data_IF_225717745977
#
_entry.id   IF_225717745977
#
_cell.length_a   1.000
_cell.length_b   1.000
_cell.length_c   1.000
_cell.angle_alpha   90.00
_cell.angle_beta   90.00
_cell.angle_gamma   90.00
#
_symmetry.space_group_name_H-M   'P 1'
#
loop_
_entity.id
_entity.type
_entity.pdbx_description
1 polymer ?
#
# COMPACT_ATOMS: atom_id res chain seq x y z
N UNK A 1 19.14 35.89 -9.01
CA UNK A 1 19.71 35.17 -8.01
C UNK A 1 21.16 35.87 -7.18
N UNK A 2 21.45 36.50 -5.84
CA UNK A 2 22.55 37.59 -6.47
C UNK A 2 23.89 36.20 -5.41
N UNK A 3 24.47 35.82 -6.22
CA UNK A 3 25.31 34.66 -6.05
C UNK A 3 26.58 35.49 -5.54
N UNK A 4 26.95 35.82 -4.45
CA UNK A 4 28.20 35.86 -3.48
C UNK A 4 29.37 35.59 -4.80
N UNK A 5 30.83 36.55 -4.82
CA UNK A 5 31.43 36.06 -5.81
C UNK A 5 32.25 34.82 -5.38
N UNK A 6 32.50 34.13 -4.54
CA UNK A 6 32.62 32.74 -4.19
C UNK A 6 31.81 32.16 -4.63
N UNK A 7 30.54 32.16 -4.44
CA UNK A 7 29.48 31.06 -5.38
C UNK A 7 29.26 31.57 -6.93
N UNK A 8 29.51 32.78 -7.51
CA UNK A 8 29.47 32.93 -8.61
C UNK A 8 30.84 32.45 -9.27
N UNK A 9 32.16 31.81 -8.78
CA UNK A 9 33.35 31.44 -9.14
C UNK A 9 33.12 30.27 -9.64
N UNK A 10 32.77 29.56 -8.39
CA UNK A 10 31.94 27.94 -8.60
C UNK A 10 31.09 27.91 -10.00
N UNK A 11 29.74 28.73 -10.06
CA UNK A 11 28.86 28.36 -10.79
C UNK A 11 29.86 28.32 -12.26
N UNK A 12 30.74 29.41 -12.58
CA UNK A 12 31.20 29.70 -14.00
C UNK A 12 32.48 29.04 -14.32
N UNK A 13 33.31 28.25 -13.48
CA UNK A 13 34.22 27.14 -13.54
C UNK A 13 33.50 25.61 -13.83
N UNK A 14 32.35 25.58 -12.80
CA UNK A 14 31.34 24.29 -13.52
C UNK A 14 30.91 24.65 -15.23
N UNK A 15 30.37 25.64 -15.27
CA UNK A 15 29.94 26.11 -16.44
C UNK A 15 30.82 25.53 -17.42
N UNK A 16 31.56 26.14 -17.49
CA UNK A 16 33.10 25.94 -18.74
C UNK A 16 33.71 24.56 -18.35
N UNK A 17 33.75 23.80 -17.41
CA UNK A 17 33.92 22.29 -17.29
C UNK A 17 32.94 21.28 -17.55
N UNK A 18 31.70 21.70 -17.47
CA UNK A 18 30.15 20.70 -17.69
C UNK A 18 29.32 21.31 -18.32
N UNK A 19 29.13 22.77 -19.23
CA UNK A 19 28.52 23.08 -19.54
C UNK A 19 27.39 23.97 -18.85
N UNK A 20 27.16 25.04 -19.33
CA UNK A 20 25.78 25.94 -18.79
C UNK A 20 24.46 25.07 -18.71
N UNK A 21 23.69 24.97 -17.45
CA UNK A 21 22.57 24.61 -17.00
C UNK A 21 22.74 22.77 -16.47
N UNK A 22 23.90 22.22 -17.25
CA UNK A 22 24.59 20.53 -16.90
C UNK A 22 23.78 20.29 -15.40
N UNK A 23 23.55 19.12 -15.49
CA UNK A 23 23.53 18.43 -14.05
C UNK A 23 24.99 17.49 -13.90
N UNK A 24 25.05 17.83 -12.74
CA UNK A 24 26.66 17.36 -12.85
C UNK A 24 26.53 16.50 -10.69
N UNK A 25 27.31 15.41 -10.79
CA UNK A 25 27.18 14.59 -9.53
C UNK A 25 28.08 15.20 -8.81
N UNK A 26 27.62 14.84 -7.30
CA UNK A 26 28.29 15.69 -6.44
C UNK A 26 30.07 14.93 -6.42
N UNK A 27 30.53 14.41 -7.35
CA UNK A 27 31.86 13.91 -7.51
C UNK A 27 32.72 15.21 -8.25
N UNK A 28 31.78 15.15 -9.51
CA UNK A 28 32.50 16.76 -11.13
C UNK A 28 32.11 17.93 -9.99
N UNK A 29 31.42 18.25 -8.77
CA UNK A 29 30.76 19.09 -8.51
C UNK A 29 31.91 19.27 -7.01
N UNK A 30 32.64 18.52 -7.08
CA UNK A 30 33.99 18.21 -5.51
C UNK A 30 35.42 18.82 -6.83
N UNK A 31 35.29 18.17 -8.38
CA UNK A 31 36.77 18.41 -8.86
C UNK A 31 36.37 20.16 -9.57
N UNK A 32 35.42 20.75 -9.88
CA UNK A 32 35.40 22.19 -10.13
C UNK A 32 35.66 22.93 -8.91
N UNK A 33 34.98 22.79 -7.94
CA UNK A 33 35.01 23.47 -6.50
C UNK A 33 37.03 23.29 -6.71
N UNK A 34 37.73 22.36 -6.44
CA UNK A 34 39.16 21.81 -7.16
C UNK A 34 40.13 23.06 -7.63
N UNK A 35 38.77 22.82 -8.74
CA UNK A 35 39.65 23.82 -9.56
C UNK A 35 39.74 25.24 -9.74
N UNK A 36 38.70 25.49 -8.81
CA UNK A 36 38.32 27.09 -8.61
C UNK A 36 39.06 27.22 -7.71
N UNK A 37 39.79 26.69 -6.70
CA UNK A 37 39.96 26.65 -5.27
C UNK A 37 39.81 27.14 -4.50
N UNK A 38 38.12 26.77 -4.34
CA UNK A 38 37.31 26.96 -3.65
C UNK A 38 36.89 25.57 -2.49
N UNK A 39 36.38 25.92 -1.08
CA UNK A 39 36.26 24.43 -0.37
C UNK A 39 35.05 24.25 -1.32
N UNK A 40 34.59 23.09 -0.97
CA UNK A 40 33.41 22.37 -1.59
C UNK A 40 31.98 23.13 -1.12
N UNK A 41 31.07 23.30 -2.13
CA UNK A 41 30.04 24.08 -2.67
C UNK A 41 28.96 23.38 -1.39
N UNK A 42 28.75 23.29 0.06
CA UNK A 42 27.57 22.35 0.47
C UNK A 42 26.27 23.35 0.03
N UNK A 43 26.32 24.83 0.00
CA UNK A 43 25.57 25.25 -0.63
C UNK A 43 24.48 25.01 -1.72
N UNK A 44 25.52 24.47 -3.06
CA UNK A 44 24.72 23.78 -3.80
C UNK A 44 24.68 22.45 -3.85
N UNK A 45 24.54 22.09 -2.82
CA UNK A 45 23.81 20.57 -2.77
C UNK A 45 22.48 20.47 -1.88
N UNK A 46 22.08 21.76 -1.84
CA UNK A 46 20.42 22.10 -1.21
C UNK A 46 19.59 21.52 -2.69
N UNK A 47 18.16 21.35 -1.80
CA UNK A 47 16.84 21.14 -2.61
C UNK A 47 16.79 21.73 -3.89
N UNK A 48 17.33 22.93 -4.07
CA UNK A 48 16.76 23.89 -5.06
C UNK A 48 17.74 23.70 -6.14
N UNK A 49 18.61 22.72 -6.07
CA UNK A 49 19.31 22.60 -7.13
C UNK A 49 19.55 21.06 -7.61
N UNK A 50 19.03 19.71 -6.85
CA UNK A 50 18.72 18.94 -6.81
C UNK A 50 18.01 18.69 -8.32
N UNK A 51 18.74 17.73 -9.06
CA UNK A 51 17.97 17.13 -10.46
C UNK A 51 17.63 16.08 -10.31
N UNK A 52 17.97 15.22 -9.38
CA UNK A 52 17.71 13.73 -9.16
C UNK A 52 18.63 13.33 -7.78
N UNK A 53 18.30 11.63 -7.50
CA UNK A 53 19.25 11.50 -6.48
C UNK A 53 20.89 11.22 -6.87
N UNK A 54 21.76 12.33 -5.62
CA UNK A 54 22.96 12.54 -6.02
C UNK A 54 23.77 13.46 -6.90
N UNK A 55 22.58 14.08 -8.04
CA UNK A 55 22.82 15.03 -8.79
C UNK A 55 22.27 16.28 -8.94
N UNK A 56 23.45 17.31 -9.17
CA UNK A 56 23.08 18.85 -8.86
C UNK A 56 22.89 19.35 -10.07
N UNK A 57 22.00 20.39 -11.00
CA UNK A 57 21.81 21.42 -11.63
C UNK A 57 22.51 22.72 -11.56
N UNK A 58 23.13 22.72 -12.42
CA UNK A 58 24.26 23.75 -12.61
C UNK A 58 22.86 25.24 -12.80
N UNK A 59 23.23 26.63 -12.23
CA UNK A 59 22.21 27.84 -12.57
C UNK A 59 22.57 28.05 -13.75
N UNK A 60 21.60 28.40 -14.63
CA UNK A 60 22.03 29.19 -16.62
C UNK A 60 21.92 30.39 -16.05
N UNK A 61 23.15 32.14 -16.82
CA UNK A 61 23.15 32.81 -16.14
C UNK A 61 21.19 33.31 -17.26
N UNK A 62 20.56 34.05 -16.65
CA UNK A 62 19.44 34.93 -16.64
C UNK A 62 18.20 34.00 -16.45
N UNK A 63 18.38 32.29 -15.88
CA UNK A 63 17.35 31.96 -15.88
C UNK A 63 16.87 31.31 -14.30
N UNK A 64 15.79 32.02 -13.50
CA UNK A 64 15.42 31.42 -12.62
C UNK A 64 14.78 29.99 -12.76
N UNK A 65 15.67 29.26 -11.79
CA UNK A 65 15.47 27.48 -11.31
C UNK A 65 14.07 27.41 -11.02
N UNK A 66 13.11 27.31 -11.99
CA UNK A 66 11.74 26.45 -11.77
C UNK A 66 11.46 25.30 -12.40
N UNK A 67 11.65 24.33 -11.72
CA UNK A 67 10.90 23.42 -11.96
C UNK A 67 10.20 23.28 -13.11
N UNK A 68 10.65 22.45 -14.30
CA UNK A 68 10.20 22.55 -16.14
C UNK A 68 8.29 22.22 -15.79
N UNK A 69 7.77 21.50 -14.65
CA UNK A 69 6.10 21.35 -14.43
C UNK A 69 5.78 22.28 -13.76
N UNK A 70 6.50 23.62 -13.80
CA UNK A 70 5.80 24.83 -13.17
C UNK A 70 6.05 26.28 -14.44
N UNK A 71 6.49 25.89 -15.42
CA UNK A 71 6.76 27.23 -16.67
C UNK A 71 5.67 27.34 -17.13
N UNK A 72 4.98 26.19 -17.71
CA UNK A 72 3.34 26.58 -17.90
C UNK A 72 1.99 26.77 -17.55
N UNK A 73 2.40 27.14 -16.06
CA UNK A 73 1.35 27.41 -15.19
C UNK A 73 1.31 29.18 -14.61
N UNK A 74 2.71 29.42 -15.42
CA UNK A 74 3.03 31.30 -14.60
C UNK A 74 2.39 31.98 -15.75
N UNK A 75 1.54 31.62 -16.77
CA UNK A 75 0.95 32.99 -17.58
C UNK A 75 -0.66 33.48 -17.25
N UNK A 76 -1.05 33.42 -16.45
CA UNK A 76 -2.08 33.38 -15.83
C UNK A 76 -2.66 33.91 -14.65
N UNK A 77 -1.84 34.70 -13.55
CA UNK A 77 -2.07 34.73 -12.13
C UNK A 77 -1.61 35.87 -11.71
N UNK A 78 -2.93 37.04 -11.39
CA UNK A 78 -2.36 38.03 -10.74
C UNK A 78 -1.99 38.02 -9.38
N UNK A 79 -1.65 36.59 -8.82
CA UNK A 79 -1.43 36.10 -7.22
C UNK A 79 -0.78 34.93 -7.10
N UNK A 80 0.67 35.27 -6.66
CA UNK A 80 1.31 34.12 -6.79
C UNK A 80 0.95 32.52 -5.33
N UNK A 81 0.11 33.81 -4.36
CA UNK A 81 -0.49 32.90 -3.15
C UNK A 81 -1.55 31.94 -4.08
N UNK A 82 -2.33 32.51 -4.50
CA UNK A 82 -3.25 32.32 -5.14
C UNK A 82 -3.01 30.74 -6.34
N UNK A 83 -2.04 31.11 -6.80
CA UNK A 83 -1.47 30.12 -7.94
C UNK A 83 -0.95 28.71 -7.23
N UNK A 84 -0.27 28.68 -6.22
CA UNK A 84 0.25 27.42 -5.15
C UNK A 84 -1.42 26.56 -4.70
N UNK A 85 -2.07 27.00 -3.67
CA UNK A 85 -3.11 26.42 -3.51
C UNK A 85 -4.28 26.11 -4.50
N UNK A 86 -4.15 26.90 -5.93
CA UNK A 86 -5.26 26.05 -7.15
C UNK A 86 -4.26 24.68 -8.07
N UNK A 87 -2.98 25.20 -7.78
CA UNK A 87 -1.39 23.77 -8.42
C UNK A 87 -1.88 22.50 -7.34
N UNK A 88 -1.85 22.88 -5.71
CA UNK A 88 -2.29 21.71 -5.12
C UNK A 88 -3.95 21.08 -5.03
N UNK A 89 -4.56 21.85 -5.65
CA UNK A 89 -6.02 21.48 -5.35
C UNK A 89 -6.13 20.72 -7.01
N UNK A 90 -5.45 21.33 -7.74
CA UNK A 90 -5.77 20.70 -9.19
C UNK A 90 -5.29 19.58 -9.39
N UNK A 91 -3.85 19.68 -8.73
CA UNK A 91 -3.29 18.52 -8.68
C UNK A 91 -3.67 16.85 -8.26
N UNK A 92 -4.57 17.27 -6.84
CA UNK A 92 -5.65 16.07 -6.05
C UNK A 92 -6.55 15.83 -7.43
N UNK A 93 -6.93 16.90 -7.74
CA UNK A 93 -8.34 17.15 -8.88
C UNK A 93 -7.67 15.97 -9.92
N UNK A 94 -6.74 15.85 -10.57
CA UNK A 94 -6.59 15.31 -12.42
C UNK A 94 -5.56 14.08 -11.56
N UNK A 95 -5.14 13.81 -9.78
CA UNK A 95 -4.34 12.52 -10.28
C UNK A 95 -5.31 11.54 -10.59
N UNK A 96 -4.50 10.50 -11.46
CA UNK A 96 -5.63 8.94 -11.50
C UNK A 96 -5.46 8.20 -10.45
N UNK A 97 -6.39 7.82 -9.78
CA UNK A 97 -6.65 6.46 -8.66
C UNK A 97 -6.85 5.54 -8.94
N UNK A 98 -6.33 5.03 -10.18
CA UNK A 98 -6.74 3.42 -10.60
C UNK A 98 -5.35 2.79 -9.73
N UNK A 99 -5.71 1.79 -9.43
CA UNK A 99 -4.58 1.32 -8.94
C UNK A 99 -3.62 0.36 -9.63
N UNK A 100 -2.43 0.32 -9.79
CA UNK A 100 -1.42 -0.22 -10.56
C UNK A 100 -1.77 -1.73 -10.28
N UNK A 101 -2.07 -2.54 -11.95
CA UNK A 101 -1.80 -3.68 -12.18
C UNK A 101 -0.80 -4.35 -11.20
N UNK A 102 -0.78 -5.65 -10.11
CA UNK A 102 0.61 -6.41 -9.66
C UNK A 102 0.74 -7.35 -10.83
N UNK A 103 1.89 -7.48 -11.04
CA UNK A 103 2.79 -8.46 -12.39
C UNK A 103 2.36 -9.71 -11.70
N UNK A 104 2.52 -10.55 -11.75
CA UNK A 104 2.20 -12.14 -11.61
C UNK A 104 0.87 -12.22 -10.55
N UNK A 105 -0.07 -11.29 -10.22
CA UNK A 105 -1.06 -11.97 -9.69
C UNK A 105 -2.12 -12.71 -10.16
N UNK A 106 -2.14 -13.49 -9.00
CA UNK A 106 -3.40 -14.53 -9.44
C UNK A 106 -4.91 -14.55 -8.55
N UNK A 107 -5.94 -14.22 -9.61
CA UNK A 107 -7.05 -14.18 -9.02
C UNK A 107 -7.78 -15.52 -8.66
N UNK A 108 -8.31 -15.46 -7.12
CA UNK A 108 -8.72 -16.31 -6.56
C UNK A 108 -9.88 -15.94 -5.46
N UNK A 109 -10.21 -17.01 -5.11
CA UNK A 109 -11.38 -16.89 -3.77
C UNK A 109 -12.90 -15.75 -3.86
N UNK A 110 -12.92 -14.77 -3.54
CA UNK A 110 -14.19 -13.65 -3.69
C UNK A 110 -13.81 -12.81 -4.86
N UNK A 111 -12.67 -12.33 -5.37
CA UNK A 111 -12.23 -12.13 -6.73
C UNK A 111 -13.71 -11.56 -7.68
N UNK A 112 -13.75 -12.89 -7.62
CA UNK A 112 -15.43 -12.69 -9.18
C UNK A 112 -16.34 -11.83 -8.34
N UNK A 113 -16.48 -12.31 -7.38
CA UNK A 113 -17.57 -11.64 -6.56
C UNK A 113 -17.48 -9.93 -6.48
N UNK A 114 -16.26 -9.40 -5.69
CA UNK A 114 -16.29 -8.74 -6.14
C UNK A 114 -16.32 -7.52 -7.24
N UNK A 115 -15.74 -8.32 -8.41
CA UNK A 115 -15.67 -8.16 -9.64
C UNK A 115 -17.03 -7.63 -10.34
N UNK A 116 -17.96 -8.60 -9.76
CA UNK A 116 -19.45 -8.39 -10.25
C UNK A 116 -19.93 -7.03 -9.61
N UNK A 117 -19.68 -7.04 -8.46
CA UNK A 117 -20.82 -5.67 -7.49
C UNK A 117 -20.03 -4.19 -7.97
N UNK A 118 -18.70 -4.50 -8.50
CA UNK A 118 -18.10 -3.01 -9.29
C UNK A 118 -18.30 -2.84 -10.47
N UNK A 119 -18.42 -3.82 -11.27
CA UNK A 119 -19.26 -3.92 -12.67
C UNK A 119 -20.73 -3.46 -12.78
N UNK A 120 -21.02 -3.89 -11.72
CA UNK A 120 -22.74 -3.49 -11.25
C UNK A 120 -22.99 -2.25 -11.15
N UNK A 121 -22.00 -0.84 -11.07
CA UNK A 121 -21.96 0.45 -10.99
C UNK A 121 -23.50 0.68 -9.40
N UNK A 122 -23.48 -0.51 -9.23
CA UNK A 122 -24.79 -0.48 -7.98
C UNK A 122 -24.05 0.11 -6.37
N UNK A 123 -24.65 0.79 -5.73
CA UNK A 123 -24.30 0.92 -4.38
C UNK A 123 -24.58 -0.08 -3.68
N UNK A 124 -23.30 -0.76 -3.16
CA UNK A 124 -23.52 -1.96 -2.62
C UNK A 124 -21.90 -2.49 -2.07
N UNK A 125 -22.45 -1.99 -0.18
CA UNK A 125 -21.48 -1.73 0.27
C UNK A 125 -20.68 -3.35 1.08
N UNK A 126 -19.50 -3.93 0.93
CA UNK A 126 -19.00 -4.91 1.30
C UNK A 126 -17.81 -4.66 1.89
N UNK A 127 -18.41 -5.70 3.03
CA UNK A 127 -17.38 -5.83 4.24
C UNK A 127 -16.44 -7.63 4.30
N UNK A 128 -15.41 -7.01 3.78
CA UNK A 128 -14.14 -8.58 3.47
C UNK A 128 -13.44 -8.71 5.15
N UNK A 129 -13.01 -9.95 5.53
CA UNK A 129 -12.94 -10.29 6.60
C UNK A 129 -11.97 -11.51 6.12
N UNK A 130 -11.14 -12.03 7.33
CA UNK A 130 -9.90 -13.27 6.91
C UNK A 130 -8.94 -12.84 7.42
N UNK A 131 -8.33 -13.83 7.65
CA UNK A 131 -6.55 -13.41 8.96
C UNK A 131 -5.70 -12.40 7.94
N UNK A 132 -5.04 -12.14 8.47
CA UNK A 132 -3.79 -11.40 7.95
C UNK A 132 -2.95 -12.11 6.67
N UNK A 133 -2.34 -11.64 5.81
CA UNK A 133 -1.57 -11.66 4.90
C UNK A 133 -2.36 -12.83 4.10
N UNK A 134 -3.80 -12.73 3.73
CA UNK A 134 -4.32 -13.53 3.22
C UNK A 134 -4.70 -12.71 1.62
N UNK A 135 -4.15 -11.94 1.50
CA UNK A 135 -4.62 -10.99 0.01
C UNK A 135 -6.11 -9.98 0.18
N UNK A 136 -6.79 -9.84 0.92
CA UNK A 136 -7.74 -9.10 1.28
C UNK A 136 -7.76 -7.60 0.28
N UNK A 137 -7.03 -6.96 0.93
CA UNK A 137 -6.76 -5.53 0.30
C UNK A 137 -6.34 -5.75 -1.04
N UNK A 138 -5.30 -6.37 -1.29
CA UNK A 138 -4.87 -6.49 -3.01
C UNK A 138 -5.40 -7.19 -3.83
N UNK A 139 -6.55 -7.73 -3.19
CA UNK A 139 -7.35 -8.15 -4.11
C UNK A 139 -8.67 -7.26 -4.50
N UNK A 140 -9.06 -6.57 -3.29
CA UNK A 140 -9.84 -5.25 -4.18
C UNK A 140 -9.05 -4.26 -4.86
N UNK A 141 -8.13 -4.24 -4.46
CA UNK A 141 -7.24 -3.18 -5.27
C UNK A 141 -6.96 -3.62 -6.68
N UNK A 142 -6.74 -4.95 -7.10
CA UNK A 142 -6.60 -5.91 -8.36
C UNK A 142 -8.08 -5.85 -9.39
N UNK A 143 -8.92 -5.93 -8.40
CA UNK A 143 -10.50 -5.51 -9.32
C UNK A 143 -10.33 -4.47 -9.99
N UNK A 144 -10.54 -3.43 -8.96
CA UNK A 144 -9.93 -2.15 -9.85
C UNK A 144 -9.06 -1.93 -10.77
N UNK A 145 -7.83 -2.26 -10.64
CA UNK A 145 -6.82 -1.89 -11.66
C UNK A 145 -7.38 -2.70 -13.37
N UNK A 146 -7.66 -3.70 -12.74
CA UNK A 146 -8.40 -4.38 -13.62
C UNK A 146 -9.66 -4.53 -14.75
N UNK A 147 -10.35 -3.30 -14.00
CA UNK A 147 -11.52 -2.78 -14.41
C UNK A 147 -11.40 -1.32 -14.87
N UNK A 148 -9.77 -0.80 -14.45
CA UNK A 148 -9.72 0.73 -14.61
C UNK A 148 -10.43 1.60 -14.10
N UNK A 149 -10.92 1.39 -12.97
CA UNK A 149 -11.73 1.94 -11.72
C UNK A 149 -10.91 2.33 -10.58
N UNK A 150 -11.07 4.15 -10.28
CA UNK A 150 -10.64 4.57 -8.88
C UNK A 150 -10.68 3.86 -8.14
N UNK A 151 -9.94 4.50 -7.03
CA UNK A 151 -9.75 3.33 -5.40
C UNK A 151 -9.07 4.19 -4.65
N UNK A 152 -10.21 5.09 -3.55
CA UNK A 152 -9.45 5.82 -2.51
C UNK A 152 -8.91 4.72 -1.04
N UNK A 153 -8.07 4.36 -0.74
CA UNK A 153 -7.98 3.45 0.15
C UNK A 153 -7.55 4.60 1.36
N UNK A 154 -8.02 4.05 2.31
CA UNK A 154 -7.74 4.81 4.01
C UNK A 154 -7.28 3.63 4.83
N UNK A 155 -6.21 3.44 5.15
CA UNK A 155 -6.16 3.01 6.34
C UNK A 155 -6.69 3.48 8.10
N UNK A 156 -7.23 2.18 8.44
CA UNK A 156 -7.70 2.91 9.69
C UNK A 156 -7.16 2.62 10.86
N UNK A 157 -6.94 3.43 11.94
CA UNK A 157 -6.27 2.95 13.25
C UNK A 157 -7.23 3.33 14.04
N UNK A 158 -6.94 3.58 15.50
CA UNK A 158 -7.38 3.50 16.51
C UNK A 158 -7.52 4.95 16.80
N UNK A 159 -6.92 6.24 16.38
CA UNK A 159 -7.07 7.54 15.93
C UNK A 159 -7.93 7.91 14.95
N UNK A 160 -8.39 7.31 13.90
CA UNK A 160 -9.00 7.50 13.23
C UNK A 160 -10.06 8.28 13.87
N UNK A 161 -10.27 9.96 12.96
CA UNK A 161 -11.45 10.36 13.33
C UNK A 161 -12.15 11.14 12.14
N UNK A 162 -13.38 11.33 12.72
CA UNK A 162 -13.88 12.46 11.33
C UNK A 162 -13.50 13.55 10.76
N UNK A 163 -12.02 14.25 11.12
CA UNK A 163 -11.58 15.15 10.13
C UNK A 163 -10.60 14.72 9.56
N UNK A 164 -10.11 13.07 9.66
CA UNK A 164 -9.36 12.24 8.96
C UNK A 164 -10.14 11.95 7.90
N UNK A 165 -11.24 11.80 7.93
CA UNK A 165 -12.79 11.25 7.03
C UNK A 165 -13.28 12.03 6.21
N UNK A 166 -13.89 12.74 6.81
CA UNK A 166 -14.54 13.14 6.26
C UNK A 166 -13.90 15.09 5.98
N UNK A 167 -12.77 15.32 6.46
CA UNK A 167 -12.39 16.42 6.18
C UNK A 167 -11.87 17.53 7.06
N UNK A 168 -11.34 18.31 7.61
CA UNK A 168 -11.02 19.34 8.83
C UNK A 168 -10.43 20.67 8.04
N UNK A 169 -10.51 21.51 9.02
CA UNK A 169 -9.82 22.53 8.62
C UNK A 169 -8.30 22.76 8.79
N UNK A 170 -7.71 23.29 8.09
CA UNK A 170 -5.87 23.19 7.80
C UNK A 170 -5.33 24.55 7.90
N UNK A 171 -3.86 25.22 8.29
CA UNK A 171 -3.46 26.60 8.00
C UNK A 171 -2.85 25.70 6.49
N UNK A 172 -3.27 26.58 5.34
CA UNK A 172 -2.84 26.44 4.22
C UNK A 172 -2.13 27.79 3.69
N UNK A 173 -1.11 28.26 3.52
CA UNK A 173 -0.63 29.63 3.29
C UNK A 173 -0.80 30.89 4.50
N UNK A 174 -0.96 30.32 5.37
CA UNK A 174 -1.17 31.30 6.49
C UNK A 174 -2.67 31.75 6.25
N UNK A 175 -3.83 30.92 5.95
CA UNK A 175 -5.00 31.16 6.07
C UNK A 175 -5.79 29.49 6.58
N UNK A 176 -6.26 29.99 7.23
CA UNK A 176 -7.67 28.57 7.73
C UNK A 176 -8.16 28.50 6.42
N UNK A 177 -8.10 26.92 5.66
CA UNK A 177 -8.77 26.28 5.14
C UNK A 177 -9.40 25.12 5.00
N UNK A 178 -11.20 24.76 5.04
CA UNK A 178 -11.26 23.27 4.87
C UNK A 178 -10.66 22.26 3.84
N UNK A 179 -10.24 21.32 4.17
CA UNK A 179 -9.80 20.32 2.93
C UNK A 179 -10.69 19.33 3.51
N UNK A 180 -11.06 18.51 2.16
CA UNK A 180 -12.20 17.40 2.05
C UNK A 180 -11.23 16.69 2.49
N UNK A 181 -11.96 15.37 3.29
CA UNK A 181 -11.08 13.93 3.42
C UNK A 181 -11.41 12.94 2.84
N UNK A 182 -10.87 11.62 2.53
CA UNK A 182 -10.62 10.66 1.39
C UNK A 182 -12.51 10.54 1.46
N UNK A 183 -13.42 10.07 2.55
CA UNK A 183 -14.52 10.17 1.74
C UNK A 183 -15.16 11.13 1.08
N UNK A 184 -15.20 12.08 2.03
CA UNK A 184 -15.56 13.02 0.66
C UNK A 184 -15.27 13.17 -0.82
N UNK A 185 -13.70 13.15 -1.13
CA UNK A 185 -13.23 13.07 -2.28
C UNK A 185 -14.03 11.61 -3.28
N UNK A 186 -13.67 10.92 -1.98
CA UNK A 186 -14.29 9.27 -3.41
C UNK A 186 -15.81 9.54 -3.58
N UNK A 187 -16.61 10.31 -2.65
CA UNK A 187 -18.07 10.53 -3.00
C UNK A 187 -18.60 11.42 -3.90
N UNK A 188 -17.38 12.76 -4.39
CA UNK A 188 -17.52 13.71 -5.25
C UNK A 188 -16.63 13.09 -6.62
N UNK A 189 -15.88 11.95 -6.45
CA UNK A 189 -15.62 11.10 -7.46
C UNK A 189 -16.20 10.15 -8.23
N UNK A 190 -17.16 9.45 -7.45
CA UNK A 190 -18.00 8.59 -7.70
C UNK A 190 -16.89 7.00 -7.71
N UNK A 191 -16.27 6.87 -7.13
CA UNK A 191 -15.18 6.33 -6.78
C UNK A 191 -15.14 5.31 -5.81
N UNK A 192 -14.80 3.80 -5.34
CA UNK A 192 -15.09 2.93 -4.40
C UNK A 192 -13.90 3.78 -3.60
N UNK A 193 -14.45 4.37 -2.14
CA UNK A 193 -13.94 3.76 -0.95
C UNK A 193 -13.10 2.52 -0.26
N UNK A 194 -12.30 2.21 0.16
CA UNK A 194 -11.85 1.42 0.47
C UNK A 194 -11.33 1.22 1.91
N UNK A 195 -11.77 1.27 3.67
CA UNK A 195 -11.47 1.21 5.02
C UNK A 195 -10.69 -0.09 5.14
N UNK A 196 -9.43 0.42 4.94
CA UNK A 196 -8.49 -1.02 5.65
C UNK A 196 -8.25 -1.02 6.86
N UNK A 197 -8.38 -2.31 7.26
CA UNK A 197 -7.95 -2.41 8.45
C UNK A 197 -9.09 -2.27 9.41
N UNK A 198 -10.50 -1.69 9.30
CA UNK A 198 -11.65 -1.44 9.75
C UNK A 198 -11.94 -1.91 11.49
N UNK A 199 -11.38 -2.78 11.42
CA UNK A 199 -11.84 -3.50 12.92
C UNK A 199 -10.40 -3.13 13.82
N UNK A 200 -9.57 -2.21 13.08
CA UNK A 200 -8.81 -1.57 13.92
C UNK A 200 -9.41 0.10 14.21
N UNK A 201 -10.10 0.35 13.97
CA UNK A 201 -11.29 1.86 14.13
C UNK A 201 -12.28 1.57 15.41
N UNK A 202 -12.32 3.19 16.36
CA UNK A 202 -13.09 2.96 17.25
C UNK A 202 -14.76 3.58 17.15
N UNK A 203 -15.48 3.65 17.92
CA UNK A 203 -16.83 4.21 17.83
C UNK A 203 -16.97 6.04 16.86
N UNK A 204 -15.59 6.70 16.41
CA UNK A 204 -15.65 7.51 15.85
C UNK A 204 -16.09 7.20 13.78
N UNK A 205 -16.14 5.72 13.51
CA UNK A 205 -16.36 5.63 12.52
C UNK A 205 -18.15 5.61 12.41
N UNK A 206 -18.29 5.37 13.58
CA UNK A 206 -20.36 5.77 13.15
C UNK A 206 -20.45 7.10 12.68
N UNK A 207 -19.31 8.29 12.50
CA UNK A 207 -20.21 9.22 11.29
C UNK A 207 -19.63 8.68 10.15
N UNK A 208 -19.39 7.80 9.45
CA UNK A 208 -19.55 7.16 8.22
C UNK A 208 -21.02 6.65 7.83
N UNK A 209 -22.33 6.56 8.68
CA UNK A 209 -22.93 5.67 8.95
C UNK A 209 -24.13 6.52 8.01
N UNK A 210 -24.33 7.38 7.68
CA UNK A 210 -24.85 7.77 6.44
C UNK A 210 -24.23 7.87 5.09
N UNK A 211 -22.98 7.69 4.48
CA UNK A 211 -22.29 7.44 3.68
C UNK A 211 -22.39 5.75 3.50
N UNK A 212 -22.65 5.06 4.23
CA UNK A 212 -22.78 3.45 4.43
C UNK A 212 -24.01 3.06 3.86
N UNK A 213 -25.49 4.44 3.95
CA UNK A 213 -26.69 3.84 3.75
C UNK A 213 -26.75 4.79 2.06
N UNK A 214 -25.52 5.11 1.39
CA UNK A 214 -25.54 5.35 0.30
C UNK A 214 -26.32 7.26 0.12
N UNK A 215 -26.78 7.65 1.20
CA UNK A 215 -27.04 9.30 1.44
C UNK A 215 -26.09 10.64 1.64
N UNK A 216 -26.42 11.45 1.50
CA UNK A 216 -25.53 12.40 1.27
C UNK A 216 -25.08 12.46 2.80
N UNK A 217 -24.09 13.14 3.20
CA UNK A 217 -23.13 13.68 4.73
C UNK A 217 -23.33 14.81 4.57
N UNK A 218 -23.97 15.59 5.82
CA UNK A 218 -23.51 17.08 5.93
C UNK A 218 -22.46 17.75 6.79
N UNK A 219 -21.83 18.35 6.08
CA UNK A 219 -20.36 18.70 6.53
C UNK A 219 -20.80 20.17 7.62
N UNK A 220 -20.71 19.53 9.15
CA UNK A 220 -21.27 20.68 9.99
C UNK A 220 -20.63 21.71 9.68
N UNK A 221 -18.54 21.36 10.02
CA UNK A 221 -18.20 22.39 9.96
C UNK A 221 -18.19 23.65 8.75
N UNK A 222 -18.75 23.17 7.73
CA UNK A 222 -18.85 24.55 6.72
C UNK A 222 -20.17 24.35 6.08
N UNK A 223 -21.29 23.99 6.58
CA UNK A 223 -22.86 23.96 6.40
C UNK A 223 -22.99 23.45 4.79
N UNK A 224 -21.84 22.14 4.49
CA UNK A 224 -22.62 22.11 2.99
C UNK A 224 -22.93 19.93 3.12
N UNK A 225 -24.01 20.35 2.48
CA UNK A 225 -24.20 18.82 1.78
C UNK A 225 -23.45 18.51 1.08
N UNK A 226 -22.49 17.22 1.02
CA UNK A 226 -22.39 15.90 -0.11
C UNK A 226 -23.41 15.19 -0.74
N UNK A 227 -23.32 14.78 -1.89
CA UNK A 227 -23.76 13.99 -2.56
C UNK A 227 -22.90 13.03 -2.53
N UNK A 228 -23.30 11.59 -3.08
CA UNK A 228 -22.06 10.85 -3.71
C UNK A 228 -22.65 10.90 -4.86
N UNK A 229 -22.23 10.71 -6.33
CA UNK A 229 -21.66 10.89 -7.38
C UNK A 229 -22.02 9.32 -7.73
N UNK A 230 -22.63 9.38 -8.92
CA UNK A 230 -22.68 7.25 -9.60
C UNK A 230 -21.67 6.76 -9.66
N UNK A 231 -21.39 5.66 -9.21
CA UNK A 231 -20.17 4.57 -9.29
C UNK A 231 -19.97 4.79 -7.73
N UNK A 232 -20.09 5.61 -6.59
CA UNK A 232 -19.32 5.35 -5.91
C UNK A 232 -19.97 4.46 -4.62
N UNK A 233 -18.87 3.28 -4.37
CA UNK A 233 -19.44 2.46 -3.34
C UNK A 233 -18.26 2.34 -2.55
N UNK A 234 -18.52 1.99 -1.06
CA UNK A 234 -17.60 1.58 -0.14
C UNK A 234 -17.10 0.02 -0.24
N UNK A 235 -16.18 0.00 0.27
CA UNK A 235 -15.32 -1.55 0.54
C UNK A 235 -14.84 -1.44 1.85
N UNK A 236 -14.71 -2.73 3.15
CA UNK A 236 -14.21 -2.43 4.46
C UNK A 236 -13.35 -4.11 4.11
N UNK A 237 -12.23 -3.86 4.79
CA UNK A 237 -11.45 -5.05 4.99
C UNK A 237 -11.45 -5.24 6.52
N UNK A 238 -11.48 -6.43 7.04
CA UNK A 238 -11.00 -6.49 8.69
C UNK A 238 -10.19 -8.08 9.02
N UNK A 239 -9.70 -7.95 9.74
CA UNK A 239 -8.78 -9.86 10.43
C UNK A 239 -9.80 -10.17 11.33
N UNK A 240 -10.83 -9.63 11.73
CA UNK A 240 -11.82 -10.19 12.55
C UNK A 240 -13.36 -9.86 11.79
N UNK A 241 -14.85 -10.64 12.09
CA UNK A 241 -15.98 -10.44 11.71
C UNK A 241 -16.43 -8.98 12.27
N UNK A 242 -15.43 -8.31 12.34
CA UNK A 242 -16.34 -6.74 13.77
C UNK A 242 -16.32 -7.41 15.52
N UNK A 243 -15.96 -8.38 15.81
CA UNK A 243 -16.58 -8.98 16.90
C UNK A 243 -15.14 -8.86 18.11
N UNK A 244 -14.12 -8.41 17.54
CA UNK A 244 -12.74 -8.10 17.92
C UNK A 244 -12.03 -9.73 18.54
N UNK A 245 -10.98 -9.37 19.02
CA UNK A 245 -10.43 -10.89 19.33
C UNK A 245 -10.80 -11.18 20.27
N UNK A 246 -11.81 -12.59 20.67
CA UNK A 246 -11.89 -13.16 21.96
C UNK A 246 -10.91 -14.11 22.05
N UNK A 247 -10.33 -14.71 21.29
CA UNK A 247 -9.13 -15.16 21.29
C UNK A 247 -7.79 -14.73 21.89
N UNK A 248 -7.83 -12.85 21.77
CA UNK A 248 -6.45 -12.35 22.12
C UNK A 248 -5.31 -12.53 21.02
N UNK A 249 -5.83 -13.15 20.19
CA UNK A 249 -4.89 -13.85 18.82
C UNK A 249 -4.85 -12.08 17.84
N UNK A 250 -5.61 -11.17 17.72
CA UNK A 250 -5.57 -9.81 17.03
C UNK A 250 -5.27 -8.98 18.59
N UNK A 251 -4.13 -8.64 18.87
CA UNK A 251 -4.23 -7.84 19.27
C UNK A 251 -4.51 -6.34 18.67
N UNK A 252 -4.69 -5.24 19.86
CA UNK A 252 -5.34 -4.45 19.00
C UNK A 252 -7.12 -4.11 18.18
N UNK A 253 -7.20 -5.12 17.70
CA UNK A 253 -8.89 -5.36 17.26
C UNK A 253 -9.89 -5.11 18.17
N UNK A 254 -10.30 -3.86 17.67
CA UNK A 254 -11.96 -3.23 18.69
C UNK A 254 -13.10 -4.37 18.05
N UNK A 255 -14.16 -4.31 19.10
CA UNK A 255 -15.57 -4.50 18.58
C UNK A 255 -16.26 -3.61 17.97
N UNK A 256 -16.20 -3.21 16.71
CA UNK A 256 -17.02 -3.08 15.81
C UNK A 256 -18.81 -2.73 16.12
N UNK A 257 -19.55 -1.43 16.41
CA UNK A 257 -20.36 -1.68 16.49
C UNK A 257 -21.64 -2.10 15.43
N UNK A 258 -22.56 -2.63 15.61
CA UNK A 258 -23.25 -3.67 15.28
C UNK A 258 -24.00 -2.20 14.46
N UNK A 259 -24.30 -1.76 14.54
CA UNK A 259 -25.28 -0.64 13.71
C UNK A 259 -24.55 -0.12 12.39
N UNK A 260 -22.87 -0.39 12.47
CA UNK A 260 -21.90 0.24 11.57
C UNK A 260 -21.59 -1.02 10.28
N UNK A 261 -21.65 -2.49 11.28
CA UNK A 261 -21.58 -3.23 10.59
C UNK A 261 -23.10 -3.41 9.53
N UNK A 262 -24.42 -3.93 10.15
CA UNK A 262 -25.47 -3.87 9.36
C UNK A 262 -25.82 -3.28 8.51
N UNK A 263 -24.92 -2.01 7.89
CA UNK A 263 -25.16 -1.07 6.73
C UNK A 263 -23.94 -1.52 5.55
N UNK A 264 -23.50 -2.64 6.15
CA UNK A 264 -22.96 -3.48 4.78
C UNK A 264 -23.44 -4.76 4.25
N UNK A 265 -23.92 -4.25 2.59
CA UNK A 265 -24.83 -5.09 2.20
C UNK A 265 -24.71 -6.78 2.41
N UNK A 266 -23.11 -6.84 2.40
CA UNK A 266 -22.69 -8.47 2.04
C UNK A 266 -21.28 -8.41 2.94
N UNK A 267 -20.93 -9.68 3.88
CA UNK A 267 -19.75 -9.87 4.49
C UNK A 267 -19.52 -11.28 3.91
N UNK A 268 -17.67 -11.17 3.17
CA UNK A 268 -17.37 -12.08 2.56
C UNK A 268 -15.94 -12.18 3.54
N UNK A 269 -16.35 -13.69 3.33
CA UNK A 269 -15.04 -13.97 4.50
C UNK A 269 -13.54 -14.63 2.73
N UNK A 270 -12.95 -14.32 3.06
CA UNK A 270 -11.54 -14.75 2.14
C UNK A 270 -10.67 -15.79 3.39
N UNK A 271 -10.44 -16.89 3.01
CA UNK A 271 -9.33 -17.52 3.78
C UNK A 271 -8.38 -17.54 2.85
N UNK A 272 -7.29 -18.45 3.19
CA UNK A 272 -6.63 -18.60 2.34
C UNK A 272 -6.19 -19.19 0.68
N UNK A 273 -5.41 -19.23 0.07
CA UNK A 273 -5.74 -19.71 -1.38
C UNK A 273 -5.79 -21.27 -1.23
N UNK A 274 -6.42 -21.88 -1.98
CA UNK A 274 -5.77 -23.39 -2.03
C UNK A 274 -4.26 -23.70 -2.35
N UNK A 275 -3.99 -24.72 -2.21
CA UNK A 275 -2.19 -25.41 -2.31
C UNK A 275 -2.21 -24.91 -3.54
N UNK A 276 -2.87 -25.78 -4.72
CA UNK A 276 -2.37 -25.43 -6.20
C UNK A 276 -2.61 -24.04 -6.66
N UNK A 277 -3.34 -22.97 -6.44
CA UNK A 277 -3.60 -21.23 -6.44
C UNK A 277 -2.41 -20.73 -5.62
N UNK A 278 -2.14 -21.44 -4.28
CA UNK A 278 -1.12 -20.31 -3.27
C UNK A 278 0.72 -20.81 -4.31
N UNK A 279 0.60 -22.31 -4.62
CA UNK A 279 1.86 -22.26 -5.44
C UNK A 279 2.08 -22.06 -6.60
N UNK A 280 0.62 -21.31 -7.09
CA UNK A 280 1.05 -20.22 -8.32
C UNK A 280 1.49 -19.42 -8.18
N UNK A 281 1.13 -18.36 -6.55
CA UNK A 281 1.02 -17.12 -6.41
C UNK A 281 2.94 -17.23 -6.05
N UNK A 282 3.02 -18.43 -5.10
CA UNK A 282 4.43 -18.32 -4.65
C UNK A 282 5.60 -18.49 -6.05
N UNK A 283 5.27 -19.55 -6.86
CA UNK A 283 6.60 -19.51 -8.30
C UNK A 283 6.24 -17.72 -8.79
N UNK A 284 4.84 -17.44 -8.91
CA UNK A 284 4.97 -16.02 -9.21
C UNK A 284 5.93 -14.88 -8.93
N UNK A 285 5.97 -15.56 -7.81
CA UNK A 285 7.22 -14.34 -6.69
C UNK A 285 8.40 -15.02 -7.04
N UNK A 286 8.65 -16.35 -7.41
CA UNK A 286 10.46 -16.49 -7.61
C UNK A 286 11.03 -16.27 -8.84
N UNK A 287 9.76 -15.93 -9.67
CA UNK A 287 9.62 -15.59 -10.93
C UNK A 287 10.24 -13.82 -11.43
N UNK A 288 9.86 -13.14 -10.20
CA UNK A 288 9.90 -11.86 -10.29
C UNK A 288 11.60 -11.95 -9.67
N UNK A 289 11.96 -12.34 -9.01
CA UNK A 289 13.23 -12.51 -8.40
C UNK A 289 14.39 -13.20 -9.30
N UNK A 290 13.97 -14.02 -10.09
CA UNK A 290 14.83 -14.46 -11.07
C UNK A 290 15.40 -16.19 -10.84
N UNK A 291 14.46 -16.78 -10.18
CA UNK A 291 14.69 -17.94 -9.55
C UNK A 291 13.79 -18.60 -9.17
N UNK A 292 13.45 -19.79 -9.63
CA UNK A 292 11.74 -20.81 -9.80
C UNK A 292 12.91 -22.11 -9.32
N UNK A 293 12.41 -22.58 -8.42
CA UNK A 293 12.42 -23.97 -7.50
C UNK A 293 11.21 -24.68 -7.27
N UNK A 294 10.84 -24.99 -7.99
CA UNK A 294 9.42 -26.16 -7.52
C UNK A 294 9.14 -26.61 -6.62
N UNK A 295 10.16 -27.59 -6.15
CA UNK A 295 10.52 -28.23 -4.85
C UNK A 295 10.54 -27.23 -3.63
N UNK A 296 11.24 -26.34 -3.81
CA UNK A 296 11.08 -25.61 -2.54
C UNK A 296 9.23 -24.56 -2.49
N UNK A 297 8.53 -24.37 -3.75
CA UNK A 297 7.41 -23.81 -3.14
C UNK A 297 6.47 -25.13 -3.10
N UNK A 298 6.75 -26.38 -3.42
CA UNK A 298 5.84 -27.02 -2.56
C UNK A 298 6.05 -27.35 -1.45
N UNK A 299 7.38 -27.79 -0.84
CA UNK A 299 7.72 -27.47 0.47
C UNK A 299 7.12 -26.56 1.16
N UNK A 300 7.55 -24.92 0.94
CA UNK A 300 6.93 -24.30 1.06
C UNK A 300 4.92 -23.82 1.40
N UNK A 301 4.56 -24.58 0.69
CA UNK A 301 2.88 -24.48 1.02
C UNK A 301 2.50 -26.36 1.61
N UNK A 302 3.23 -26.77 1.17
CA UNK A 302 2.68 -28.13 2.61
C UNK A 302 3.17 -27.33 4.33
N UNK A 303 4.27 -27.19 4.31
CA UNK A 303 4.57 -26.20 5.36
C UNK A 303 3.62 -25.18 5.67
N UNK A 304 2.85 -24.49 4.99
CA UNK A 304 2.59 -23.61 5.42
C UNK A 304 0.77 -24.31 5.66
N UNK A 305 0.45 -25.39 4.62
CA UNK A 305 -0.89 -26.17 5.00
C UNK A 305 -1.10 -26.73 6.60
N UNK A 306 0.19 -27.67 7.19
CA UNK A 306 0.32 -28.29 8.37
C UNK A 306 -0.04 -27.13 8.91
N UNK A 307 0.76 -25.63 9.77
CA UNK A 307 0.77 -24.84 10.25
C UNK A 307 -0.62 -24.41 10.65
N UNK A 308 -1.15 -23.98 9.30
CA UNK A 308 -2.71 -23.68 9.47
C UNK A 308 -4.01 -24.00 9.93
N UNK A 309 -3.76 -25.67 9.89
CA UNK A 309 -4.46 -26.49 10.42
C UNK A 309 -4.05 -26.60 11.50
N UNK A 310 -3.20 -26.63 11.95
CA UNK A 310 -2.74 -26.27 13.86
C UNK A 310 -2.91 -25.58 14.33
N UNK A 311 -3.22 -24.48 13.51
CA UNK A 311 -3.64 -23.26 14.04
C UNK A 311 -5.58 -22.73 14.31
N UNK A 312 -6.09 -23.75 13.37
CA UNK A 312 -7.43 -23.70 13.07
C UNK A 312 -7.75 -24.92 14.35
N UNK A 313 -7.10 -25.70 14.53
CA UNK A 313 -6.86 -26.80 15.63
C UNK A 313 -6.58 -26.29 16.62
N UNK A 314 -6.29 -25.11 17.32
CA UNK A 314 -5.70 -24.59 18.11
C UNK A 314 -4.59 -25.10 18.48
N UNK A 315 -3.45 -25.64 17.64
CA UNK A 315 -2.33 -25.88 18.61
C UNK A 315 -1.31 -25.15 18.63
N UNK A 316 -1.38 -24.25 17.82
CA UNK A 316 -0.47 -23.11 17.76
C UNK A 316 -1.30 -21.41 17.50
N UNK A 317 -0.16 -20.42 18.11
CA UNK A 317 -1.16 -19.26 18.54
C UNK A 317 -0.96 -18.22 16.46
N UNK A 318 0.42 -18.93 16.38
CA UNK A 318 0.48 -18.11 15.14
C UNK A 318 0.24 -18.67 13.85
N UNK A 319 0.50 -18.11 12.44
CA UNK A 319 0.34 -18.60 11.24
C UNK A 319 1.33 -18.29 10.43
N UNK A 320 1.84 -18.98 9.21
CA UNK A 320 2.14 -18.58 7.65
C UNK A 320 1.35 -18.20 7.16
N UNK A 321 1.34 -17.04 6.77
CA UNK A 321 0.60 -16.22 5.67
C UNK A 321 1.44 -16.40 3.88
N UNK A 322 0.21 -16.80 3.06
CA UNK A 322 0.71 -16.33 1.83
C UNK A 322 1.64 -15.02 1.97
N UNK A 323 1.39 -13.89 2.72
CA UNK A 323 2.24 -12.82 2.47
C UNK A 323 3.66 -13.20 3.10
N UNK A 324 3.87 -14.00 3.91
CA UNK A 324 5.16 -14.88 4.73
C UNK A 324 5.70 -15.45 4.02
N UNK A 325 5.27 -16.46 2.50
CA UNK A 325 5.76 -17.05 1.66
C UNK A 325 6.18 -15.97 0.78
N UNK A 326 5.68 -15.35 0.41
CA UNK A 326 6.70 -14.37 -0.74
C UNK A 326 7.92 -13.63 0.17
N UNK A 327 7.46 -13.26 1.42
CA UNK A 327 8.10 -12.95 1.84
C UNK A 327 9.69 -13.68 2.17
N UNK A 328 9.74 -15.16 2.32
CA UNK A 328 10.88 -16.27 2.40
C UNK A 328 11.37 -16.36 0.81
N UNK A 329 10.51 -16.41 0.38
CA UNK A 329 11.27 -16.45 -1.64
C UNK A 329 11.93 -15.10 -1.85
N UNK A 330 11.35 -13.90 -1.47
CA UNK A 330 12.91 -12.46 -1.71
C UNK A 330 13.70 -12.75 -1.04
N UNK A 331 13.48 -13.33 0.32
CA UNK A 331 14.50 -13.53 1.54
C UNK A 331 16.03 -14.59 0.95
N UNK A 332 15.15 -15.86 0.68
CA UNK A 332 16.05 -16.49 -0.24
C UNK A 332 16.92 -16.28 -1.88
N UNK A 333 16.17 -15.49 -2.47
CA UNK A 333 16.87 -14.50 -3.39
C UNK A 333 17.75 -14.05 -2.84
N UNK A 334 17.69 -13.13 -1.73
CA UNK A 334 18.92 -12.31 -1.31
C UNK A 334 19.91 -13.01 -0.53
N UNK A 335 19.69 -14.18 0.42
CA UNK A 335 20.91 -14.72 0.67
C UNK A 335 21.00 -15.60 0.42
N UNK A 336 20.29 -16.36 -0.79
CA UNK A 336 20.94 -17.75 -0.92
C UNK A 336 20.91 -19.05 -0.32
N UNK A 337 20.21 -19.20 0.74
CA UNK A 337 20.41 -20.10 1.87
C UNK A 337 18.57 -20.35 1.93
N UNK A 338 18.24 -21.39 1.99
CA UNK A 338 16.44 -21.47 2.37
C UNK A 338 15.99 -21.58 3.59
N UNK A 339 17.36 -22.45 4.31
CA UNK A 339 17.16 -22.60 5.89
C UNK A 339 16.94 -21.27 6.68
N UNK A 340 17.98 -20.13 6.06
CA UNK A 340 18.32 -18.82 7.01
C UNK A 340 17.38 -18.09 6.46
N UNK A 341 16.79 -18.10 4.94
CA UNK A 341 15.86 -17.34 4.50
C UNK A 341 14.37 -17.86 5.38
N UNK A 342 13.76 -18.89 5.91
CA UNK A 342 12.86 -19.44 6.80
C UNK A 342 13.10 -19.14 8.24
N UNK A 343 14.14 -19.26 8.93
CA UNK A 343 14.43 -18.58 9.84
C UNK A 343 14.64 -17.07 10.29
N UNK A 344 14.95 -16.18 9.11
CA UNK A 344 14.92 -15.07 9.28
C UNK A 344 13.15 -14.53 9.24
N UNK A 345 12.40 -14.97 8.74
CA UNK A 345 11.29 -15.07 8.38
C UNK A 345 10.32 -15.21 9.32
N UNK A 346 10.54 -16.46 10.28
CA UNK A 346 10.38 -16.91 11.54
C UNK A 346 10.33 -16.06 12.81
N UNK A 347 11.91 -15.52 12.70
CA UNK A 347 12.36 -14.84 14.35
C UNK A 347 11.97 -13.95 15.27
N UNK A 348 10.56 -13.52 14.99
CA UNK A 348 9.82 -12.68 15.36
C UNK A 348 9.17 -13.55 16.27
N UNK A 349 8.69 -15.03 15.92
CA UNK A 349 7.94 -15.91 16.93
C UNK A 349 8.68 -16.43 18.06
N UNK A 350 7.56 -16.60 19.23
CA UNK A 350 8.34 -17.17 20.39
C UNK A 350 9.39 -18.22 20.08
N UNK A 351 10.15 -19.06 20.95
CA UNK A 351 11.19 -19.61 20.46
C UNK A 351 10.26 -20.93 20.60
N UNK A 352 9.67 -21.47 21.00
CA UNK A 352 9.35 -22.65 21.22
C UNK A 352 8.46 -22.83 19.62
N UNK A 353 7.41 -21.71 19.13
CA UNK A 353 6.82 -21.61 17.96
C UNK A 353 8.01 -21.80 17.07
N UNK A 354 9.12 -21.31 17.01
CA UNK A 354 9.91 -21.04 15.91
C UNK A 354 10.59 -22.46 15.83
N UNK A 355 11.19 -22.82 16.84
CA UNK A 355 11.87 -23.96 16.66
C UNK A 355 10.75 -25.18 16.49
N UNK A 356 9.68 -25.41 16.74
CA UNK A 356 8.34 -26.00 16.03
C UNK A 356 8.51 -25.84 14.25
N UNK A 357 8.13 -24.66 13.59
CA UNK A 357 8.45 -24.43 12.57
C UNK A 357 9.30 -24.84 11.92
N UNK A 358 10.60 -24.69 12.38
CA UNK A 358 11.56 -24.91 11.59
C UNK A 358 12.03 -26.58 11.72
N UNK A 359 11.77 -27.03 12.49
CA UNK A 359 11.73 -28.62 12.66
C UNK A 359 10.92 -29.40 11.58
N UNK A 360 9.65 -28.85 11.97
CA UNK A 360 8.82 -29.14 10.63
C UNK A 360 9.20 -29.16 9.60
N UNK A 361 9.48 -28.07 8.94
CA UNK A 361 10.17 -27.80 7.67
C UNK A 361 11.42 -28.98 7.16
N UNK A 362 12.08 -28.83 8.27
CA UNK A 362 13.22 -30.02 8.42
C UNK A 362 12.57 -31.08 7.93
N UNK A 363 11.35 -31.87 8.46
CA UNK A 363 10.79 -33.09 8.01
C UNK A 363 10.16 -33.05 6.63
N UNK A 364 9.84 -32.12 6.18
CA UNK A 364 8.74 -32.27 4.47
C UNK A 364 10.10 -31.77 3.56
N UNK A 365 11.21 -31.01 3.70
CA UNK A 365 12.40 -30.97 3.11
C UNK A 365 12.95 -32.65 3.10
N UNK A 366 13.31 -33.37 3.69
CA UNK A 366 13.97 -34.55 4.25
C UNK A 366 12.67 -35.83 3.55
N UNK A 367 10.96 -35.35 2.71
CA UNK A 367 10.07 -35.96 2.02
C UNK A 367 9.36 -37.10 3.68
N UNK A 368 9.66 -36.68 4.77
CA UNK A 368 8.65 -37.35 6.01
C UNK A 368 7.19 -37.04 6.33
N UNK A 369 7.20 -36.07 5.57
CA UNK A 369 5.71 -35.02 5.71
C UNK A 369 5.41 -34.60 4.45
N UNK A 370 4.40 -35.42 4.25
CA UNK A 370 3.75 -35.04 2.62
C UNK A 370 2.61 -34.34 3.26
N UNK A 371 1.91 -33.58 1.70
CA UNK A 371 0.78 -32.79 2.31
C UNK A 371 -0.44 -33.25 2.51
N UNK A 372 -1.26 -32.74 3.64
CA UNK A 372 -2.58 -32.98 4.32
C UNK A 372 -3.61 -33.16 2.47
N UNK A 373 -3.41 -32.10 1.49
CA UNK A 373 -4.47 -32.43 0.36
C UNK A 373 -3.63 -33.69 -0.39
N UNK A 374 -2.77 -34.60 0.21
CA UNK A 374 -2.49 -35.38 -0.65
C UNK A 374 -2.78 -36.81 -0.06
N UNK A 375 -3.05 -36.77 1.36
CA UNK A 375 -3.08 -37.90 1.73
C UNK A 375 -4.76 -38.19 1.91
N UNK A 376 -5.65 -36.68 1.87
CA UNK A 376 -7.08 -37.19 1.02
C UNK A 376 -7.61 -37.48 0.14
N UNK A 377 -6.44 -37.55 -0.95
CA UNK A 377 -6.20 -38.12 -2.42
C UNK A 377 -6.22 -39.54 -2.32
N UNK A 378 -5.46 -40.08 -1.19
CA UNK A 378 -5.00 -41.44 -1.69
C UNK A 378 -6.08 -41.88 -0.54
N UNK A 379 -6.77 -41.69 0.70
CA UNK A 379 -7.59 -42.16 1.15
C UNK A 379 -8.69 -42.39 0.79
N UNK A 380 -9.13 -41.65 -0.42
CA UNK A 380 -10.88 -41.43 -1.58
C UNK A 380 -9.70 -42.60 -2.53
N UNK A 381 -9.04 -42.74 -3.27
CA UNK A 381 -8.51 -43.58 -3.79
C UNK A 381 -8.45 -45.49 -3.44
N UNK A 382 -7.98 -45.48 -2.15
CA UNK A 382 -7.98 -46.65 -1.33
C UNK A 382 -9.45 -47.26 -1.06
N UNK A 383 -10.76 -46.23 -0.94
CA UNK A 383 -11.91 -46.32 -0.89
C UNK A 383 -12.91 -46.78 -1.71
N UNK A 384 -12.06 -46.76 -3.02
CA UNK A 384 -12.85 -47.45 -4.58
C UNK A 384 -12.32 -48.43 -4.66
#
# INVERSE_FOLDING_TARGET
>A
MYLSPRKKLFVDTATEMFGAGSVISKQNAREAAEKAGIPFPTWFMKPEFKAHYGSYKLPSEGGSVVPSAIASATAAVENPDTAFVNLVASSMENQNLVPAPFEGFVAWGNFSKIEKVVKSGLFYPIFVTGLSGNGKTLMIEQVHAKMNKELIRVNITIETDEDDLLGGFRLVNGETKFMPGPVIEAMERGCTLLLDECDLGSNKLLALQPVLEGKGVFLKKINKWVVAKAGFNVMATANTKGKGSEDGRFIGTNILNEAFLERFAITMEQPYAAAATEKKIVVNSMKRVGEVDDEFANNLITWAEVIRKTFYDGGVDEVISTRRLDHIVKAYAIFGDKMEAIELCVARFDDDTKESFLDLYTKIDAGVITSPSEENAEEKEKAF
#
